data_IF_646142746489
#
_entry.id   IF_646142746489
#
_cell.length_a   1.000
_cell.length_b   1.000
_cell.length_c   1.000
_cell.angle_alpha   90.00
_cell.angle_beta   90.00
_cell.angle_gamma   90.00
#
_symmetry.space_group_name_H-M   'P 1'
#
loop_
_entity.id
_entity.type
_entity.pdbx_description
1 polymer ?
#
# COMPACT_ATOMS: atom_id res chain seq x y z
N UNK A 1 23.03 35.48 -26.85
CA UNK A 1 22.84 35.27 -28.22
C UNK A 1 21.48 34.52 -28.44
N UNK A 2 20.46 35.10 -29.27
CA UNK A 2 19.14 34.51 -29.15
C UNK A 2 19.19 33.73 -30.29
N UNK A 3 18.85 32.46 -30.28
CA UNK A 3 18.61 31.16 -30.64
C UNK A 3 17.24 30.69 -31.01
N UNK A 4 17.08 30.68 -32.45
CA UNK A 4 15.47 29.78 -32.64
C UNK A 4 15.67 28.75 -32.40
N UNK A 5 14.55 28.32 -32.04
CA UNK A 5 14.88 27.03 -31.29
C UNK A 5 13.44 26.40 -31.98
N UNK A 6 12.27 26.84 -32.42
CA UNK A 6 11.23 26.05 -33.07
C UNK A 6 10.69 27.18 -34.35
N UNK A 7 9.99 26.77 -35.55
CA UNK A 7 9.31 27.64 -35.84
C UNK A 7 8.02 27.24 -36.59
N UNK A 8 6.41 27.77 -36.20
CA UNK A 8 5.27 27.13 -36.36
C UNK A 8 4.84 28.29 -37.48
N UNK A 9 4.53 28.15 -38.73
CA UNK A 9 3.09 28.48 -40.37
C UNK A 9 1.92 28.20 -40.10
N UNK A 10 1.25 28.71 -40.02
CA UNK A 10 -0.35 28.50 -39.51
C UNK A 10 -1.41 29.59 -40.79
N UNK A 11 -1.56 28.76 -42.16
CA UNK A 11 -1.94 29.64 -42.90
C UNK A 11 -3.49 29.56 -42.70
N UNK A 12 -4.22 28.71 -42.21
CA UNK A 12 -5.50 28.98 -41.71
C UNK A 12 -5.97 28.84 -40.38
N UNK A 13 -7.11 29.21 -39.75
CA UNK A 13 -7.70 28.88 -38.76
C UNK A 13 -9.04 28.37 -38.60
N UNK A 14 -8.85 26.81 -38.31
CA UNK A 14 -9.87 25.31 -38.23
C UNK A 14 -9.83 24.56 -36.51
N UNK A 15 -10.30 24.26 -36.20
CA UNK A 15 -10.37 22.99 -35.36
C UNK A 15 -9.13 22.17 -35.07
N UNK A 16 -8.80 21.87 -36.34
CA UNK A 16 -7.74 20.61 -36.66
C UNK A 16 -6.23 21.69 -36.57
N UNK A 17 -6.40 22.93 -37.21
CA UNK A 17 -4.99 23.97 -37.32
C UNK A 17 -4.59 25.05 -35.87
N UNK A 18 -6.22 25.02 -34.68
CA UNK A 18 -5.94 25.79 -33.78
C UNK A 18 -4.42 25.77 -33.58
N UNK A 19 -3.64 26.47 -32.76
CA UNK A 19 -2.85 26.67 -31.49
C UNK A 19 -1.38 25.22 -31.78
N UNK A 20 -1.33 25.05 -30.95
CA UNK A 20 -0.09 23.89 -30.66
C UNK A 20 -0.68 22.29 -30.96
N UNK A 21 -0.75 21.61 -31.82
CA UNK A 21 -0.83 20.09 -32.04
C UNK A 21 0.60 19.36 -30.82
N UNK A 22 -0.28 18.09 -30.77
CA UNK A 22 0.36 17.43 -29.44
C UNK A 22 1.99 17.15 -29.81
N UNK A 23 1.79 17.09 -31.06
CA UNK A 23 3.56 16.55 -31.65
C UNK A 23 4.00 18.18 -31.66
N UNK A 24 4.02 18.89 -32.16
CA UNK A 24 4.82 20.37 -32.35
C UNK A 24 4.82 20.44 -30.99
N UNK A 25 3.45 20.65 -29.91
CA UNK A 25 4.48 20.78 -28.33
C UNK A 25 5.42 19.84 -27.76
N UNK A 26 5.37 18.38 -28.22
CA UNK A 26 6.27 17.76 -28.30
C UNK A 26 7.79 18.27 -28.29
N UNK A 27 7.92 18.37 -30.07
CA UNK A 27 8.96 19.08 -30.43
C UNK A 27 9.85 20.23 -30.13
N UNK A 28 8.89 21.30 -29.79
CA UNK A 28 8.86 22.75 -28.96
C UNK A 28 9.75 22.33 -27.85
N UNK A 29 9.02 21.24 -26.92
CA UNK A 29 9.55 21.38 -25.36
C UNK A 29 11.07 20.54 -25.86
N UNK A 30 11.22 19.48 -26.28
CA UNK A 30 12.48 18.99 -26.22
C UNK A 30 13.44 19.68 -26.80
N UNK A 31 13.27 20.52 -28.19
CA UNK A 31 14.52 21.37 -27.99
C UNK A 31 14.85 23.11 -26.98
N UNK A 32 13.38 23.52 -26.58
CA UNK A 32 13.59 24.32 -25.63
C UNK A 32 14.59 23.74 -24.56
N UNK A 33 14.10 22.60 -23.93
CA UNK A 33 14.78 21.48 -23.05
C UNK A 33 16.29 21.47 -23.45
N UNK A 34 16.52 20.94 -24.09
CA UNK A 34 18.06 20.71 -24.98
C UNK A 34 18.91 21.56 -24.69
N UNK A 35 17.73 22.70 -24.95
CA UNK A 35 19.16 24.29 -25.56
C UNK A 35 18.74 24.55 -24.03
N UNK A 36 18.35 24.41 -23.07
CA UNK A 36 18.52 24.87 -21.18
C UNK A 36 19.32 24.29 -20.74
N UNK A 37 19.34 22.61 -21.05
CA UNK A 37 20.16 21.89 -20.17
C UNK A 37 21.09 21.75 -20.60
N UNK A 38 21.85 22.30 -22.00
CA UNK A 38 23.13 22.01 -22.36
C UNK A 38 23.57 23.33 -22.29
N UNK A 39 23.16 24.15 -21.82
CA UNK A 39 23.63 25.97 -21.20
C UNK A 39 23.93 25.49 -19.82
N UNK A 40 23.09 25.17 -19.08
CA UNK A 40 23.51 24.83 -17.39
C UNK A 40 24.72 23.67 -17.75
N UNK A 41 24.42 22.47 -18.09
CA UNK A 41 25.74 22.04 -18.16
C UNK A 41 27.28 22.33 -18.49
N UNK A 42 27.11 22.96 -19.50
CA UNK A 42 28.38 24.39 -19.61
C UNK A 42 28.89 24.97 -18.27
N UNK A 43 28.39 25.75 -17.79
CA UNK A 43 27.67 26.43 -17.27
C UNK A 43 28.73 25.80 -15.78
N UNK A 44 27.70 24.42 -15.80
CA UNK A 44 28.63 23.87 -14.34
C UNK A 44 29.61 23.28 -14.72
N UNK A 45 30.11 22.74 -16.18
CA UNK A 45 31.51 22.93 -16.05
C UNK A 45 32.61 23.52 -15.99
N UNK A 46 32.25 24.94 -16.71
CA UNK A 46 33.01 25.89 -16.58
C UNK A 46 33.14 26.73 -15.32
N UNK A 47 32.90 26.27 -14.16
CA UNK A 47 32.35 26.47 -12.45
C UNK A 47 33.55 25.53 -11.88
N UNK A 48 33.32 24.07 -12.48
CA UNK A 48 34.42 23.05 -11.98
C UNK A 48 35.53 22.78 -12.43
N UNK A 49 35.90 23.35 -13.83
CA UNK A 49 37.11 23.45 -14.30
C UNK A 49 38.20 24.00 -13.39
N UNK A 50 38.58 25.06 -12.72
CA UNK A 50 39.71 25.11 -11.57
C UNK A 50 39.89 24.32 -10.89
N UNK A 51 40.68 24.18 -9.84
CA UNK A 51 40.78 23.48 -8.88
C UNK A 51 40.50 24.29 -7.70
N UNK A 52 39.35 24.17 -6.77
CA UNK A 52 38.86 24.84 -5.41
C UNK A 52 40.07 25.13 -4.04
N UNK A 53 41.12 24.52 -4.63
CA UNK A 53 41.92 24.75 -3.84
C UNK A 53 43.07 25.52 -3.98
N UNK A 54 43.77 25.95 -5.43
CA UNK A 54 44.91 26.12 -5.98
C UNK A 54 44.30 27.01 -7.31
N UNK A 55 43.19 26.91 -7.75
CA UNK A 55 42.55 27.53 -9.20
C UNK A 55 43.34 27.16 -10.11
N UNK A 56 44.16 26.53 -10.28
CA UNK A 56 44.73 26.22 -11.75
C UNK A 56 43.29 24.59 -12.53
N UNK A 57 43.65 25.09 -14.15
CA UNK A 57 42.78 24.03 -14.85
C UNK A 57 43.07 22.54 -14.10
N UNK A 58 41.93 21.84 -13.97
CA UNK A 58 42.04 20.74 -14.14
C UNK A 58 42.74 19.69 -15.28
N UNK A 59 43.46 19.24 -15.61
CA UNK A 59 43.95 18.31 -16.72
C UNK A 59 42.22 17.38 -17.18
N UNK A 60 42.29 17.48 -18.44
CA UNK A 60 41.23 16.50 -19.26
C UNK A 60 42.14 15.10 -19.16
N UNK A 61 40.96 13.64 -18.72
CA UNK A 61 41.58 12.54 -19.16
C UNK A 61 40.39 12.33 -20.25
N UNK A 62 39.28 12.09 -20.54
CA UNK A 62 38.69 11.65 -21.53
C UNK A 62 37.26 11.89 -21.61
N UNK A 63 36.22 11.98 -22.76
CA UNK A 63 34.97 12.34 -22.27
C UNK A 63 33.68 11.41 -22.60
N UNK A 64 32.80 11.28 -21.89
CA UNK A 64 32.23 9.94 -22.17
C UNK A 64 30.41 10.90 -21.91
N UNK A 65 29.77 10.16 -22.06
CA UNK A 65 28.06 10.69 -22.50
C UNK A 65 27.20 10.19 -21.30
N UNK A 66 26.97 10.96 -20.44
CA UNK A 66 25.63 10.71 -19.79
C UNK A 66 24.36 10.78 -20.46
N UNK A 67 23.23 10.03 -19.58
CA UNK A 67 22.18 9.99 -20.25
C UNK A 67 20.87 10.15 -18.84
N UNK A 68 20.59 11.66 -18.93
CA UNK A 68 19.45 12.09 -18.25
C UNK A 68 17.89 12.14 -18.71
N UNK A 69 16.78 11.56 -18.23
CA UNK A 69 15.54 11.47 -18.52
C UNK A 69 14.93 12.59 -17.69
N UNK A 70 14.60 13.55 -18.31
CA UNK A 70 12.88 14.45 -18.18
C UNK A 70 11.47 14.47 -18.76
N UNK A 71 10.74 15.24 -18.15
CA UNK A 71 9.49 15.25 -18.76
C UNK A 71 9.85 15.59 -20.24
N UNK A 72 10.56 16.28 -20.52
CA UNK A 72 10.41 16.59 -22.25
C UNK A 72 12.21 15.97 -22.89
N UNK A 73 12.17 14.94 -22.96
CA UNK A 73 13.34 14.40 -23.50
C UNK A 73 14.23 13.57 -23.03
N UNK A 74 15.15 12.62 -23.54
CA UNK A 74 16.11 11.93 -22.86
C UNK A 74 17.37 12.79 -23.28
N UNK A 75 18.46 13.38 -22.42
CA UNK A 75 19.01 13.98 -22.78
C UNK A 75 20.55 13.29 -23.05
N UNK A 76 21.39 13.50 -23.72
CA UNK A 76 22.86 13.25 -23.93
C UNK A 76 23.98 13.64 -23.52
N UNK A 77 24.31 14.40 -22.64
CA UNK A 77 25.19 14.75 -22.14
C UNK A 77 26.37 14.61 -21.97
N UNK A 78 27.36 15.64 -22.85
CA UNK A 78 29.14 15.18 -23.18
C UNK A 78 29.57 15.31 -21.34
N UNK A 79 30.15 14.43 -20.50
CA UNK A 79 30.41 14.58 -19.31
C UNK A 79 32.27 14.38 -19.29
N UNK A 80 33.19 15.17 -19.54
CA UNK A 80 34.38 15.07 -19.41
C UNK A 80 34.74 14.48 -18.16
N UNK A 81 35.89 13.69 -18.17
CA UNK A 81 36.22 13.49 -16.76
C UNK A 81 37.72 14.26 -16.86
N UNK A 82 37.80 14.42 -15.34
CA UNK A 82 39.09 15.33 -15.44
C UNK A 82 40.07 14.76 -14.29
N UNK A 83 41.61 14.54 -14.22
CA UNK A 83 42.26 14.32 -13.07
C UNK A 83 42.09 15.25 -11.54
N UNK A 84 42.18 14.75 -10.46
CA UNK A 84 42.25 15.60 -9.60
C UNK A 84 43.76 16.65 -9.23
N UNK A 85 43.78 17.51 -8.53
CA UNK A 85 44.71 18.66 -9.18
C UNK A 85 45.93 17.94 -7.90
N UNK A 86 46.71 18.04 -8.64
CA UNK A 86 48.82 17.51 -8.13
C UNK A 86 48.75 18.48 -6.34
N UNK A 87 47.89 19.43 -5.93
CA UNK A 87 47.54 19.97 -4.82
C UNK A 87 46.91 18.99 -4.07
N UNK A 88 46.12 18.04 -4.45
CA UNK A 88 45.18 17.65 -3.22
C UNK A 88 45.91 15.89 -2.77
N UNK A 89 45.69 15.38 -1.96
CA UNK A 89 46.19 14.27 -1.62
C UNK A 89 45.88 13.21 -2.58
N UNK A 90 44.64 13.15 -3.12
CA UNK A 90 44.42 11.79 -4.08
C UNK A 90 44.53 12.49 -5.47
N UNK A 91 46.33 12.39 -6.16
CA UNK A 91 46.27 13.17 -7.20
C UNK A 91 46.32 12.09 -8.83
N UNK A 92 46.07 10.76 -8.75
CA UNK A 92 45.97 9.74 -9.59
C UNK A 92 44.75 9.41 -9.45
N UNK A 93 43.31 10.23 -9.29
CA UNK A 93 42.74 9.65 -9.13
C UNK A 93 41.60 10.24 -10.57
N UNK A 94 40.75 10.13 -10.92
CA UNK A 94 39.64 10.88 -11.71
C UNK A 94 38.46 11.59 -11.63
N UNK A 95 37.22 12.15 -11.44
CA UNK A 95 36.15 12.77 -11.06
C UNK A 95 35.04 13.02 -12.82
N UNK A 96 33.87 13.08 -12.91
CA UNK A 96 33.39 13.43 -13.63
C UNK A 96 32.47 14.53 -12.98
N UNK A 97 32.52 15.92 -13.05
CA UNK A 97 31.66 16.90 -12.58
C UNK A 97 29.88 16.54 -12.65
N UNK A 98 29.58 16.57 -14.00
CA UNK A 98 28.25 16.17 -13.94
C UNK A 98 27.66 14.87 -13.76
N UNK A 99 28.57 13.90 -13.34
CA UNK A 99 28.13 12.48 -12.80
C UNK A 99 27.93 12.81 -11.23
N UNK A 100 28.60 13.77 -10.70
CA UNK A 100 28.73 13.98 -9.31
C UNK A 100 27.31 15.16 -9.26
N UNK A 101 27.43 15.83 -10.24
CA UNK A 101 26.03 16.78 -10.05
C UNK A 101 24.67 16.27 -10.62
N UNK A 102 24.62 15.15 -11.33
CA UNK A 102 23.60 14.46 -11.69
C UNK A 102 23.36 12.98 -11.40
N UNK A 103 23.61 12.71 -9.71
CA UNK A 103 23.70 11.26 -10.02
C UNK A 103 22.01 10.16 -9.59
N UNK A 104 21.27 11.20 -9.90
CA UNK A 104 19.79 10.45 -10.49
C UNK A 104 19.68 11.13 -11.89
N UNK A 105 19.74 9.86 -13.05
CA UNK A 105 19.63 10.14 -14.17
C UNK A 105 17.86 9.96 -14.77
N UNK A 106 16.78 10.35 -13.68
CA UNK A 106 15.77 10.92 -13.97
C UNK A 106 15.77 12.21 -13.61
N UNK A 107 15.02 12.91 -13.68
CA UNK A 107 14.23 14.10 -13.13
C UNK A 107 13.15 14.09 -12.26
N UNK A 108 13.17 14.61 -10.95
CA UNK A 108 12.13 14.16 -9.79
C UNK A 108 10.60 14.62 -10.88
N UNK A 109 10.26 15.05 -11.31
CA UNK A 109 8.87 15.54 -11.77
C UNK A 109 8.53 14.22 -13.20
N UNK A 110 9.54 13.87 -13.48
CA UNK A 110 9.18 12.26 -14.54
C UNK A 110 9.35 11.05 -13.43
N UNK A 111 10.22 11.32 -12.40
CA UNK A 111 10.29 10.08 -11.66
C UNK A 111 8.68 9.81 -11.02
N UNK A 112 8.26 11.25 -10.64
CA UNK A 112 7.07 11.67 -9.69
C UNK A 112 6.05 11.03 -10.73
N UNK A 113 5.68 11.21 -11.64
CA UNK A 113 4.73 10.83 -12.61
C UNK A 113 4.44 9.18 -12.64
N UNK A 114 6.00 8.48 -13.40
CA UNK A 114 6.48 7.48 -13.54
C UNK A 114 5.99 6.17 -11.79
N UNK A 115 5.94 7.24 -10.89
CA UNK A 115 5.31 6.73 -9.48
C UNK A 115 3.78 6.72 -9.23
N UNK A 116 3.43 7.57 -9.56
CA UNK A 116 1.96 8.14 -9.49
C UNK A 116 1.38 6.95 -10.58
N UNK A 117 1.27 7.15 -11.73
CA UNK A 117 0.93 6.25 -12.20
C UNK A 117 0.98 4.99 -12.35
N UNK A 118 2.04 4.47 -12.07
CA UNK A 118 2.49 2.60 -11.62
C UNK A 118 2.13 2.27 -10.10
N UNK A 119 1.90 3.39 -9.59
CA UNK A 119 0.70 2.94 -8.41
C UNK A 119 -0.70 3.08 -8.66
N UNK A 120 -1.43 3.64 -9.84
CA UNK A 120 -2.64 3.17 -10.03
C UNK A 120 -2.72 1.94 -11.54
N UNK A 121 -1.87 1.99 -12.17
CA UNK A 121 -2.22 1.00 -13.18
C UNK A 121 -0.89 0.42 -13.69
N UNK A 122 -1.35 -0.46 -14.68
CA UNK A 122 0.27 -1.49 -15.00
C UNK A 122 1.70 -1.12 -15.52
N UNK A 123 2.45 -1.12 -14.90
CA UNK A 123 4.05 -0.25 -15.86
C UNK A 123 3.93 -0.10 -16.82
N UNK A 124 3.43 -1.18 -17.85
CA UNK A 124 3.70 -1.37 -18.98
C UNK A 124 2.31 -0.02 -19.65
N UNK A 125 1.06 0.16 -19.55
CA UNK A 125 0.44 1.47 -19.77
C UNK A 125 0.72 2.28 -18.87
N UNK A 126 1.37 2.52 -17.56
CA UNK A 126 1.89 3.75 -17.58
C UNK A 126 2.94 4.55 -18.01
N UNK A 127 3.95 3.01 -18.92
CA UNK A 127 4.55 3.63 -19.71
C UNK A 127 4.06 4.43 -20.63
N UNK A 128 3.17 3.79 -21.67
CA UNK A 128 2.60 3.72 -22.88
C UNK A 128 1.72 5.41 -22.54
N UNK A 129 0.97 5.43 -21.79
CA UNK A 129 0.60 6.76 -21.06
C UNK A 129 1.17 8.04 -21.31
N UNK A 130 2.07 7.89 -20.82
CA UNK A 130 3.18 9.57 -20.66
C UNK A 130 3.82 9.13 -21.76
N UNK A 131 4.21 8.22 -22.40
CA UNK A 131 4.58 8.38 -24.17
C UNK A 131 3.82 9.10 -24.80
N UNK A 132 2.69 9.37 -24.71
CA UNK A 132 1.25 9.66 -25.92
C UNK A 132 1.27 10.41 -25.05
N UNK A 133 1.65 11.11 -24.27
CA UNK A 133 1.18 13.09 -24.15
C UNK A 133 2.82 13.52 -23.96
N UNK A 134 3.53 12.83 -23.60
CA UNK A 134 5.30 13.11 -23.07
C UNK A 134 6.23 12.88 -24.62
N UNK A 135 7.25 13.67 -24.56
CA UNK A 135 8.13 13.73 -25.61
C UNK A 135 9.49 12.61 -25.28
N UNK A 136 8.51 11.30 -24.46
CA UNK A 136 10.15 10.24 -24.14
C UNK A 136 10.27 9.51 -25.03
N UNK A 137 9.69 9.20 -26.36
CA UNK A 137 10.17 8.72 -27.56
C UNK A 137 9.57 6.89 -27.27
N UNK A 138 10.20 6.20 -28.00
CA UNK A 138 10.23 4.62 -27.85
C UNK A 138 11.10 4.30 -26.53
N UNK A 139 11.90 4.99 -25.91
CA UNK A 139 12.12 4.78 -24.47
C UNK A 139 12.12 4.22 -23.47
N UNK A 140 10.76 4.35 -23.15
CA UNK A 140 10.00 4.46 -21.63
C UNK A 140 9.56 2.85 -21.64
N UNK A 141 10.04 1.84 -21.46
CA UNK A 141 9.55 0.62 -20.98
C UNK A 141 9.09 0.35 -19.70
N UNK A 142 8.07 -0.75 -19.55
CA UNK A 142 8.07 -1.61 -18.30
C UNK A 142 8.67 -1.84 -17.58
N UNK A 143 9.69 -2.07 -17.91
CA UNK A 143 11.03 -2.33 -16.98
C UNK A 143 11.88 -0.90 -16.26
N UNK A 144 12.03 -0.08 -17.37
CA UNK A 144 12.67 1.20 -16.62
C UNK A 144 11.85 2.45 -15.85
N UNK A 145 10.58 2.00 -15.87
CA UNK A 145 9.02 2.65 -14.66
C UNK A 145 8.99 1.74 -13.62
N UNK A 146 9.49 0.29 -14.14
CA UNK A 146 9.63 -0.35 -12.55
C UNK A 146 10.78 -0.28 -12.02
N UNK A 147 11.52 -0.21 -12.50
CA UNK A 147 13.33 0.10 -11.65
C UNK A 147 13.04 1.47 -10.94
N UNK A 148 12.34 2.35 -11.77
CA UNK A 148 12.39 4.04 -11.26
C UNK A 148 11.27 4.10 -10.17
N UNK A 149 10.15 2.87 -10.05
CA UNK A 149 9.05 2.97 -9.14
C UNK A 149 9.90 2.37 -8.04
N UNK A 150 10.74 1.26 -7.68
CA UNK A 150 11.38 0.48 -6.71
C UNK A 150 12.15 0.79 -6.49
N UNK A 151 13.14 1.85 -6.73
CA UNK A 151 14.39 3.11 -6.43
C UNK A 151 13.22 4.15 -5.46
N UNK A 152 12.61 5.08 -5.56
CA UNK A 152 11.82 5.50 -5.20
C UNK A 152 10.91 4.74 -3.94
N UNK A 153 10.35 4.02 -3.93
CA UNK A 153 9.83 2.88 -2.71
C UNK A 153 10.64 2.96 -1.85
N UNK A 154 12.03 2.09 -2.52
CA UNK A 154 13.12 1.85 -1.62
C UNK A 154 13.53 3.17 -0.48
N UNK A 155 13.72 4.30 -1.70
CA UNK A 155 13.88 5.66 -0.44
C UNK A 155 13.46 5.61 0.34
N UNK A 156 11.71 5.82 0.63
CA UNK A 156 10.38 5.25 1.48
C UNK A 156 11.20 4.27 2.32
N UNK A 157 11.41 2.93 2.36
CA UNK A 157 11.73 2.17 2.87
C UNK A 157 12.82 2.68 3.70
N UNK A 158 13.79 3.26 3.50
CA UNK A 158 14.99 3.55 4.27
C UNK A 158 14.60 4.72 5.21
N UNK A 159 14.02 5.84 4.94
CA UNK A 159 13.12 6.55 6.03
C UNK A 159 12.49 6.16 6.49
N UNK A 160 11.77 4.67 6.77
CA UNK A 160 11.27 4.07 7.97
C UNK A 160 11.76 3.86 8.81
N UNK A 161 11.74 4.66 9.87
CA UNK A 161 12.37 4.07 11.33
C UNK A 161 12.60 2.72 11.60
N UNK A 162 13.18 2.23 12.68
CA UNK A 162 13.60 1.13 13.44
C UNK A 162 12.23 0.34 13.56
N UNK A 163 11.90 -0.93 13.48
CA UNK A 163 11.09 -1.62 14.37
C UNK A 163 11.92 -1.96 15.53
N UNK A 164 10.84 -1.71 16.42
CA UNK A 164 10.57 -1.86 18.04
C UNK A 164 9.84 -2.97 18.77
N UNK A 165 10.20 -3.88 19.65
CA UNK A 165 9.03 -4.10 20.30
C UNK A 165 8.30 -3.58 20.88
N UNK A 166 8.72 -2.40 21.23
CA UNK A 166 7.60 -1.25 22.32
C UNK A 166 7.85 -0.04 21.48
N UNK A 167 6.44 0.36 21.18
CA UNK A 167 6.78 1.96 21.00
C UNK A 167 6.16 3.19 21.89
N UNK A 168 5.79 2.33 23.07
CA UNK A 168 5.74 2.70 24.42
C UNK A 168 6.65 3.60 24.94
N UNK A 169 6.99 4.94 24.79
CA UNK A 169 8.17 5.03 25.61
C UNK A 169 8.25 6.11 26.96
N UNK A 170 6.87 6.45 27.60
CA UNK A 170 6.67 6.92 28.30
C UNK A 170 6.18 6.38 29.82
N UNK A 171 5.77 6.46 31.15
CA UNK A 171 5.64 5.93 32.05
C UNK A 171 3.65 6.13 32.06
N UNK A 172 2.68 5.35 32.90
CA UNK A 172 1.67 5.40 33.02
C UNK A 172 1.17 6.84 33.60
N UNK A 173 1.96 7.20 34.92
CA UNK A 173 1.79 8.08 35.42
C UNK A 173 2.07 9.62 34.81
N UNK A 174 2.88 9.54 34.19
CA UNK A 174 2.97 10.42 32.72
C UNK A 174 1.94 10.68 32.00
N UNK A 175 1.40 9.73 31.53
CA UNK A 175 0.59 9.63 30.63
C UNK A 175 -0.98 9.74 31.01
N UNK A 176 -1.29 10.00 32.20
CA UNK A 176 -2.53 10.58 32.79
C UNK A 176 -2.69 12.12 33.30
N UNK A 177 -1.38 12.63 33.44
CA UNK A 177 -1.34 13.82 33.12
C UNK A 177 -1.68 14.30 32.16
N UNK A 178 -1.82 14.10 30.51
CA UNK A 178 -1.95 14.63 29.50
C UNK A 178 -3.04 14.78 29.43
N UNK A 179 -3.72 15.24 28.51
CA UNK A 179 -5.08 15.92 28.37
C UNK A 179 -5.86 14.24 27.43
N UNK A 180 -7.08 13.87 27.64
CA UNK A 180 -6.95 12.97 26.85
C UNK A 180 -7.81 13.45 25.80
N UNK A 181 -7.60 12.83 24.77
CA UNK A 181 -8.35 13.09 22.88
C UNK A 181 -9.45 12.59 23.22
N UNK A 182 -10.64 13.19 23.18
CA UNK A 182 -12.02 12.90 23.31
C UNK A 182 -12.34 11.93 22.41
N UNK A 183 -11.96 11.30 21.48
CA UNK A 183 -12.19 10.02 20.09
C UNK A 183 -11.53 9.45 19.80
N UNK A 184 -11.69 7.91 19.79
CA UNK A 184 -10.40 6.90 19.55
C UNK A 184 -10.11 7.11 18.41
N UNK A 185 -8.95 6.87 17.80
CA UNK A 185 -8.38 6.26 16.62
C UNK A 185 -9.01 4.89 16.06
N UNK A 186 -9.57 4.30 15.06
CA UNK A 186 -9.71 3.06 14.39
C UNK A 186 -9.00 3.21 13.42
N UNK A 187 -8.54 1.95 13.57
CA UNK A 187 -7.45 0.60 12.93
C UNK A 187 -8.18 -0.43 12.07
N UNK A 188 -8.75 -0.49 10.72
CA UNK A 188 -8.48 -1.95 10.52
C UNK A 188 -7.89 -2.75 9.65
N UNK A 189 -7.10 -3.67 9.94
CA UNK A 189 -6.54 -4.59 9.38
C UNK A 189 -7.10 -5.69 8.68
N UNK A 190 -6.35 -5.95 7.68
CA UNK A 190 -7.19 -7.62 6.76
C UNK A 190 -6.31 -7.86 5.35
N UNK A 191 -6.22 -9.18 5.26
CA UNK A 191 -5.60 -9.85 4.83
C UNK A 191 -5.92 -10.11 3.18
N UNK A 192 -4.42 -10.31 1.99
CA UNK A 192 -5.17 -10.39 0.70
C UNK A 192 -3.90 -11.25 0.17
N UNK A 193 -4.51 -12.21 -0.86
CA UNK A 193 -3.18 -13.00 -1.22
C UNK A 193 -2.90 -12.38 -2.91
N UNK A 194 -1.82 -12.29 -2.92
CA UNK A 194 -1.42 -12.07 -4.38
C UNK A 194 -0.39 -13.42 -4.49
N UNK A 195 -0.93 -13.33 -6.35
CA UNK A 195 0.21 -14.54 -7.28
C UNK A 195 1.37 -14.42 -6.98
N UNK A 196 2.30 -15.36 -6.58
CA UNK A 196 3.95 -15.10 -6.40
C UNK A 196 4.38 -15.46 -8.10
N UNK A 197 5.40 -14.90 -8.08
CA UNK A 197 6.34 -15.36 -9.40
C UNK A 197 7.62 -16.50 -9.17
N UNK A 198 7.70 -16.76 -8.41
CA UNK A 198 8.54 -17.89 -7.64
C UNK A 198 8.30 -19.18 -7.18
N UNK A 199 6.82 -19.45 -7.20
CA UNK A 199 6.85 -20.39 -6.74
C UNK A 199 5.66 -20.67 -7.93
N UNK A 200 5.53 -22.54 -8.33
CA UNK A 200 4.79 -22.48 -9.60
C UNK A 200 3.67 -23.53 -9.07
N UNK A 201 3.59 -24.00 -7.91
CA UNK A 201 2.36 -24.90 -7.21
C UNK A 201 0.86 -24.17 -7.02
N UNK A 202 0.09 -24.62 -6.97
CA UNK A 202 -1.21 -24.05 -7.02
C UNK A 202 -1.63 -23.46 -5.55
N UNK A 203 -0.76 -24.89 -4.75
CA UNK A 203 -0.80 -24.75 -3.25
C UNK A 203 -0.34 -23.21 -2.92
N UNK A 204 0.95 -23.54 -3.40
CA UNK A 204 1.99 -22.24 -2.67
C UNK A 204 2.32 -21.25 -3.89
N UNK A 205 1.19 -21.10 -4.42
CA UNK A 205 1.79 -19.77 -5.36
C UNK A 205 1.18 -18.33 -5.28
N UNK A 206 0.70 -18.53 -4.18
CA UNK A 206 0.16 -16.89 -3.45
C UNK A 206 0.97 -16.58 -2.06
N UNK A 207 1.13 -15.76 -2.05
CA UNK A 207 1.85 -14.83 -0.39
C UNK A 207 0.56 -13.62 -0.26
N UNK A 208 0.89 -13.60 1.06
CA UNK A 208 -0.35 -12.38 2.12
C UNK A 208 0.15 -11.06 1.82
N UNK A 209 -0.85 -10.51 1.65
CA UNK A 209 -0.41 -8.62 1.81
C UNK A 209 -1.31 -8.33 2.57
N UNK A 210 -1.25 -7.81 3.87
CA UNK A 210 -1.83 -7.12 4.61
C UNK A 210 -2.33 -5.51 4.68
N UNK A 211 -3.36 -4.93 4.21
CA UNK A 211 -3.42 -4.24 4.22
C UNK A 211 -4.43 -3.47 5.50
N UNK A 212 -3.60 -1.64 5.90
CA UNK A 212 -4.76 -1.63 6.95
C UNK A 212 -5.32 0.09 6.49
N UNK A 213 -6.34 0.71 7.19
CA UNK A 213 -6.84 1.72 7.43
C UNK A 213 -6.96 2.38 8.40
N UNK A 214 -6.21 3.80 8.44
CA UNK A 214 -6.44 4.11 9.93
C UNK A 214 -7.63 5.82 9.32
N UNK A 215 -9.03 5.19 10.61
CA UNK A 215 -9.60 6.40 10.38
C UNK A 215 -9.60 7.71 11.54
N UNK A 216 -8.91 8.19 11.46
CA UNK A 216 -8.92 9.74 12.18
C UNK A 216 -10.85 10.19 12.81
N UNK A 217 -11.24 10.81 13.80
CA UNK A 217 -11.91 11.22 14.22
C UNK A 217 -11.97 12.08 12.93
N UNK A 218 -11.83 13.41 13.07
CA UNK A 218 -12.07 14.38 11.97
C UNK A 218 -10.11 14.13 10.47
N UNK A 219 -10.90 14.60 9.21
CA UNK A 219 -10.09 14.67 7.99
C UNK A 219 -10.31 13.16 7.29
N UNK A 220 -9.66 13.15 6.45
CA UNK A 220 -8.82 12.13 5.78
C UNK A 220 -8.92 10.81 6.00
N UNK A 221 -9.21 9.62 5.75
CA UNK A 221 -8.46 7.99 6.50
C UNK A 221 -7.36 8.44 5.53
N UNK A 222 -6.52 7.45 5.93
CA UNK A 222 -5.41 6.53 4.95
C UNK A 222 -5.28 5.20 5.73
N UNK A 223 -4.29 5.14 4.25
CA UNK A 223 -4.79 3.46 4.34
C UNK A 223 -2.75 3.15 4.30
N UNK A 224 -2.42 2.20 4.64
CA UNK A 224 -1.11 1.31 4.69
C UNK A 224 -1.64 0.01 4.09
N UNK A 225 0.35 -0.88 3.64
CA UNK A 225 0.24 -2.05 3.06
C UNK A 225 1.05 -2.62 3.35
N UNK A 226 1.77 -3.82 3.49
CA UNK A 226 2.93 -4.64 3.43
C UNK A 226 2.72 -6.17 2.86
N UNK A 227 3.74 -6.43 2.51
CA UNK A 227 3.77 -8.22 2.13
C UNK A 227 4.83 -8.62 3.68
N UNK A 228 3.37 -9.41 4.28
CA UNK A 228 3.63 -10.29 5.42
C UNK A 228 5.10 -11.43 5.55
N UNK A 229 5.77 -11.64 4.25
CA UNK A 229 6.68 -12.03 4.30
C UNK A 229 7.96 -11.50 4.02
N UNK A 230 7.92 -10.53 3.70
CA UNK A 230 8.31 -9.59 3.28
C UNK A 230 9.14 -8.39 4.12
N UNK A 231 8.18 -7.61 4.93
CA UNK A 231 8.05 -6.66 5.78
C UNK A 231 9.15 -6.94 6.89
N UNK A 232 10.01 -6.22 7.62
CA UNK A 232 10.56 -6.56 8.55
C UNK A 232 10.19 -5.42 9.41
N UNK A 233 9.50 -5.02 9.31
CA UNK A 233 9.13 -3.33 10.19
C UNK A 233 7.73 -3.01 9.79
N UNK A 234 6.85 -4.36 10.00
CA UNK A 234 5.33 -4.09 10.47
C UNK A 234 5.03 -3.45 11.38
N UNK A 235 5.27 -3.39 12.35
CA UNK A 235 4.81 -2.33 14.21
C UNK A 235 4.98 -0.94 13.21
N UNK A 236 6.49 -0.92 12.98
CA UNK A 236 6.71 0.63 12.76
C UNK A 236 6.19 1.43 12.02
N UNK A 237 5.70 0.67 11.15
CA UNK A 237 4.93 1.19 10.16
C UNK A 237 3.44 1.69 9.81
N UNK A 238 2.70 0.28 10.85
CA UNK A 238 1.94 1.42 11.94
C UNK A 238 1.71 2.32 12.57
N UNK A 239 2.55 2.01 13.27
CA UNK A 239 2.97 3.18 14.46
C UNK A 239 3.32 4.91 13.64
N UNK A 240 4.04 4.84 12.36
CA UNK A 240 3.71 5.67 11.29
C UNK A 240 2.70 6.14 10.90
N UNK A 241 2.13 5.30 10.69
CA UNK A 241 0.50 5.61 10.00
C UNK A 241 -0.38 6.46 11.03
N UNK A 242 -0.43 5.60 12.37
CA UNK A 242 -1.02 6.15 13.13
C UNK A 242 -0.32 7.77 13.99
N UNK A 243 0.89 7.79 13.68
CA UNK A 243 1.33 9.49 14.15
C UNK A 243 0.94 10.30 12.91
N UNK A 244 1.19 9.63 11.85
CA UNK A 244 0.91 10.52 10.70
C UNK A 244 -0.91 10.99 10.71
N UNK A 245 -1.82 10.05 11.40
CA UNK A 245 -2.80 10.76 11.95
C UNK A 245 -3.24 11.14 12.73
N UNK A 246 -2.15 11.85 13.57
CA UNK A 246 -2.23 12.40 14.71
C UNK A 246 -2.64 11.71 16.04
N UNK A 247 -1.95 10.62 16.13
CA UNK A 247 -2.11 10.02 17.43
C UNK A 247 -1.18 10.38 18.35
N UNK A 248 -2.08 11.14 19.30
CA UNK A 248 -1.49 11.27 20.88
C UNK A 248 -0.51 10.13 21.70
N UNK A 249 0.39 10.28 22.81
CA UNK A 249 0.54 8.94 23.43
C UNK A 249 -0.43 8.28 24.10
N UNK A 250 -1.30 9.54 25.31
CA UNK A 250 -2.52 8.62 25.50
C UNK A 250 -4.04 8.34 24.98
N UNK A 251 -3.84 8.40 23.19
CA UNK A 251 -4.89 8.17 22.68
C UNK A 251 -5.68 7.27 22.86
N UNK A 252 -6.71 7.13 22.72
CA UNK A 252 -7.46 5.49 22.47
C UNK A 252 -7.22 5.24 21.33
N UNK A 253 -7.18 3.94 20.94
CA UNK A 253 -6.84 2.69 19.73
C UNK A 253 -7.70 1.82 19.20
N UNK A 254 -8.39 1.99 18.87
CA UNK A 254 -9.26 0.61 18.79
C UNK A 254 -8.92 -0.31 17.52
N UNK A 255 -7.86 -1.46 17.64
CA UNK A 255 -7.81 -2.39 16.56
C UNK A 255 -8.70 -3.34 16.05
N UNK A 256 -9.23 -3.41 14.62
CA UNK A 256 -10.27 -4.57 14.22
C UNK A 256 -9.46 -4.99 13.27
N UNK A 257 -9.80 -6.49 13.61
CA UNK A 257 -8.81 -7.49 12.79
C UNK A 257 -9.52 -8.80 12.61
N UNK A 258 -9.42 -9.41 11.64
CA UNK A 258 -9.92 -11.10 11.29
C UNK A 258 -9.52 -12.10 12.73
N UNK A 259 -8.46 -11.11 13.31
CA UNK A 259 -7.88 -12.41 14.32
C UNK A 259 -7.23 -13.60 13.95
N UNK A 260 -6.80 -13.53 13.03
CA UNK A 260 -5.40 -14.03 12.09
C UNK A 260 -4.18 -13.63 13.33
N UNK A 261 -3.26 -14.95 13.23
CA UNK A 261 -2.28 -15.50 14.09
C UNK A 261 -0.84 -14.15 13.56
N UNK A 262 -0.80 -13.67 12.27
CA UNK A 262 -0.02 -13.21 11.67
C UNK A 262 -0.25 -11.77 11.85
N UNK A 263 -1.45 -10.93 12.10
CA UNK A 263 -1.70 -9.78 12.50
C UNK A 263 -2.24 -9.60 14.20
N UNK A 264 -2.24 -11.08 15.01
CA UNK A 264 -3.16 -10.56 16.58
C UNK A 264 -1.94 -9.73 17.33
N UNK A 265 -0.30 -10.02 16.90
CA UNK A 265 0.70 -9.53 17.52
C UNK A 265 0.50 -7.76 17.24
N UNK A 266 0.09 -7.58 16.01
CA UNK A 266 0.56 -5.87 15.58
C UNK A 266 0.36 -5.45 16.12
N UNK A 267 -0.64 -5.39 16.97
CA UNK A 267 -1.41 -3.61 17.61
C UNK A 267 -0.83 -4.17 18.99
N UNK A 268 -0.13 -4.99 19.61
CA UNK A 268 0.50 -5.10 20.95
C UNK A 268 1.67 -4.08 21.33
N UNK A 269 1.60 -3.02 22.35
CA UNK A 269 2.64 -2.40 22.74
C UNK A 269 3.09 -1.14 21.53
N UNK A 270 1.93 -0.63 21.00
CA UNK A 270 1.57 0.57 19.73
C UNK A 270 1.27 1.82 20.72
N UNK A 271 0.31 1.77 21.31
CA UNK A 271 -0.20 2.71 22.47
C UNK A 271 -0.70 2.20 23.65
N UNK A 272 -0.55 2.61 24.75
CA UNK A 272 -1.02 2.13 26.36
C UNK A 272 -2.06 2.11 25.89
N UNK A 273 -3.14 2.67 25.18
CA UNK A 273 -4.77 3.07 25.65
C UNK A 273 -5.31 1.63 24.05
N UNK A 274 -4.64 0.57 23.63
CA UNK A 274 -4.75 -0.06 22.53
C UNK A 274 -5.38 -0.95 23.24
N UNK A 275 -6.79 -0.85 22.25
CA UNK A 275 -7.83 -2.01 22.05
C UNK A 275 -8.25 -2.85 21.11
N UNK A 276 -7.88 -4.13 21.41
CA UNK A 276 -7.65 -5.17 19.85
C UNK A 276 -9.14 -6.05 20.03
N UNK A 277 -10.06 -6.00 18.73
CA UNK A 277 -11.40 -6.46 18.95
C UNK A 277 -11.24 -7.19 17.55
N UNK A 278 -11.84 -8.49 17.65
CA UNK A 278 -12.39 -9.35 16.44
C UNK A 278 -13.35 -8.45 16.02
N UNK A 279 -13.62 -8.37 14.37
CA UNK A 279 -14.14 -7.64 13.29
C UNK A 279 -15.79 -8.80 13.76
N UNK A 280 -16.62 -7.83 13.65
CA UNK A 280 -18.14 -8.54 13.85
C UNK A 280 -18.24 -9.09 11.92
N UNK A 281 -17.57 -8.89 11.14
CA UNK A 281 -18.11 -9.01 10.16
C UNK A 281 -17.54 -10.64 9.43
N UNK A 282 -16.42 -10.87 10.05
CA UNK A 282 -15.25 -12.35 9.69
C UNK A 282 -16.85 -13.24 10.80
N UNK A 283 -16.86 -12.91 12.31
CA UNK A 283 -17.30 -13.39 12.75
C UNK A 283 -18.88 -14.33 12.33
N UNK A 284 -19.79 -13.03 11.78
CA UNK A 284 -20.76 -13.60 11.24
C UNK A 284 -20.88 -14.28 9.40
N UNK A 285 -19.75 -13.70 8.59
CA UNK A 285 -19.34 -14.73 7.97
C UNK A 285 -19.05 -15.90 8.20
N UNK A 286 -18.45 -16.35 8.98
CA UNK A 286 -18.40 -17.43 9.63
C UNK A 286 -19.60 -18.42 9.54
N UNK A 287 -20.40 -17.50 10.56
CA UNK A 287 -21.64 -18.58 11.27
C UNK A 287 -22.71 -18.52 9.95
N UNK A 288 -22.60 -17.68 9.16
CA UNK A 288 -23.49 -17.84 7.61
C UNK A 288 -23.03 -18.80 6.70
N UNK A 289 -21.79 -18.61 6.72
CA UNK A 289 -21.17 -20.20 5.88
C UNK A 289 -21.85 -21.08 6.13
N UNK A 290 -21.58 -21.57 7.80
CA UNK A 290 -22.10 -22.58 8.79
C UNK A 290 -23.61 -23.00 8.39
N UNK A 291 -24.39 -21.91 8.69
CA UNK A 291 -26.02 -21.85 8.50
C UNK A 291 -26.21 -22.63 6.58
N UNK A 292 -25.20 -21.96 6.09
CA UNK A 292 -26.20 -22.14 4.91
C UNK A 292 -25.30 -23.89 4.14
N UNK A 293 -23.99 -24.20 4.73
CA UNK A 293 -23.55 -25.94 4.83
C UNK A 293 -25.13 -26.64 5.57
N UNK A 294 -25.27 -26.13 6.58
CA UNK A 294 -26.57 -26.81 7.69
C UNK A 294 -28.28 -27.12 7.02
N UNK A 295 -27.99 -26.30 5.99
CA UNK A 295 -29.45 -25.80 5.05
C UNK A 295 -29.61 -27.26 4.43
N UNK A 296 -28.48 -28.21 3.81
CA UNK A 296 -28.21 -29.19 3.03
C UNK A 296 -28.31 -30.87 3.80
N UNK A 297 -28.19 -30.58 4.92
CA UNK A 297 -28.41 -31.82 5.97
C UNK A 297 -29.60 -32.32 5.96
N UNK A 298 -29.40 -33.71 5.46
CA UNK A 298 -30.34 -35.00 5.43
C UNK A 298 -30.39 -35.52 6.85
N UNK A 299 -31.34 -36.72 7.11
CA UNK A 299 -31.21 -38.09 8.14
C UNK A 299 -30.29 -38.59 7.46
N UNK A 300 -29.54 -38.71 8.25
CA UNK A 300 -28.98 -40.26 7.76
C UNK A 300 -29.35 -41.45 6.89
N UNK A 301 -29.28 -42.40 6.12
CA UNK A 301 -30.09 -43.52 5.90
C UNK A 301 -30.26 -44.25 6.83
N UNK A 302 -31.04 -45.32 7.15
CA UNK A 302 -31.29 -46.08 8.31
C UNK A 302 -30.10 -47.07 8.15
N UNK A 303 -29.18 -47.02 8.89
CA UNK A 303 -28.20 -48.08 9.40
C UNK A 303 -28.43 -49.23 10.17
N UNK A 304 -28.30 -50.51 9.85
CA UNK A 304 -28.45 -51.67 10.84
C UNK A 304 -27.60 -51.18 12.26
N UNK A 305 -26.75 -50.26 12.31
CA UNK A 305 -25.79 -50.13 13.69
C UNK A 305 -25.81 -48.73 14.08
N UNK A 306 -26.74 -47.93 13.78
CA UNK A 306 -26.89 -46.75 14.43
C UNK A 306 -28.32 -46.95 14.68
N UNK A 307 -28.77 -47.03 16.42
CA UNK A 307 -29.82 -46.90 17.37
C UNK A 307 -30.75 -45.36 16.75
N UNK A 308 -30.64 -44.36 15.70
CA UNK A 308 -30.88 -43.45 15.27
C UNK A 308 -32.16 -43.12 14.60
N UNK A 309 -33.45 -42.92 15.03
CA UNK A 309 -34.47 -43.17 14.24
C UNK A 309 -34.88 -41.48 13.46
N UNK A 310 -35.10 -41.54 12.62
CA UNK A 310 -35.63 -40.12 11.37
C UNK A 310 -36.44 -39.35 11.88
N UNK A 311 -37.17 -39.72 12.87
CA UNK A 311 -37.53 -38.33 13.50
C UNK A 311 -36.64 -37.78 14.46
N UNK A 312 -36.00 -38.39 15.14
CA UNK A 312 -34.86 -38.12 16.29
C UNK A 312 -33.88 -37.51 15.63
N UNK A 313 -33.42 -37.79 14.51
CA UNK A 313 -32.17 -37.03 13.25
C UNK A 313 -33.04 -35.91 12.71
N UNK A 314 -34.08 -35.99 12.35
CA UNK A 314 -34.35 -34.67 12.00
C UNK A 314 -34.76 -33.27 13.18
N UNK A 315 -35.40 -33.51 14.30
CA UNK A 315 -35.31 -33.15 15.60
C UNK A 315 -33.68 -32.72 15.24
N UNK A 316 -32.68 -33.47 15.50
CA UNK A 316 -31.24 -33.09 16.04
C UNK A 316 -30.98 -31.36 15.17
N UNK A 317 -30.93 -31.62 13.18
CA UNK A 317 -30.91 -30.90 12.79
C UNK A 317 -31.71 -30.26 12.58
N UNK A 318 -33.01 -29.97 13.04
CA UNK A 318 -33.10 -28.50 13.44
C UNK A 318 -33.03 -27.41 14.75
N UNK A 319 -32.20 -28.82 15.46
CA UNK A 319 -31.55 -27.87 16.59
C UNK A 319 -30.18 -27.39 16.41
N UNK A 320 -29.37 -27.78 15.58
CA UNK A 320 -28.54 -27.60 14.98
C UNK A 320 -28.80 -26.45 14.09
N UNK A 321 -29.40 -26.07 13.42
CA UNK A 321 -29.87 -25.07 12.95
C UNK A 321 -30.12 -23.78 13.80
N UNK A 322 -30.77 -24.28 14.70
CA UNK A 322 -31.42 -23.34 15.49
C UNK A 322 -30.43 -22.83 16.44
N UNK A 323 -29.43 -23.45 16.97
CA UNK A 323 -28.59 -23.35 17.76
C UNK A 323 -27.17 -22.37 16.94
N UNK A 324 -26.62 -22.23 15.72
CA UNK A 324 -26.47 -21.51 14.67
C UNK A 324 -26.60 -20.14 14.96
N UNK A 325 -28.11 -19.99 14.90
CA UNK A 325 -29.00 -18.88 15.17
C UNK A 325 -28.40 -18.19 16.64
N UNK A 326 -28.65 -18.79 17.75
CA UNK A 326 -28.33 -19.06 19.06
C UNK A 326 -26.50 -18.23 19.22
N UNK A 327 -25.88 -18.97 18.89
CA UNK A 327 -24.47 -18.91 18.67
C UNK A 327 -24.19 -17.21 18.14
N UNK A 328 -24.67 -16.66 17.11
CA UNK A 328 -24.60 -15.21 16.27
C UNK A 328 -25.09 -14.48 17.69
N UNK A 329 -26.39 -14.43 18.15
CA UNK A 329 -27.27 -14.04 19.60
C UNK A 329 -26.18 -14.04 20.65
N UNK A 330 -25.49 -15.21 20.71
CA UNK A 330 -24.57 -15.10 22.42
C UNK A 330 -23.11 -14.32 21.95
N UNK A 331 -22.71 -14.02 20.59
CA UNK A 331 -21.50 -13.68 20.47
C UNK A 331 -21.63 -12.04 20.13
N UNK A 332 -22.87 -12.18 19.75
CA UNK A 332 -23.47 -10.39 19.67
C UNK A 332 -23.39 -9.36 21.12
N UNK A 333 -23.93 -10.21 22.40
CA UNK A 333 -23.64 -9.85 23.49
C UNK A 333 -22.54 -9.56 23.78
N UNK A 334 -21.64 -10.39 23.58
CA UNK A 334 -20.09 -10.82 24.31
C UNK A 334 -20.53 -12.27 25.17
N UNK A 335 -21.40 -12.71 25.13
CA UNK A 335 -21.39 -14.09 25.88
C UNK A 335 -20.80 -15.32 25.01
N UNK A 336 -19.56 -15.12 25.40
CA UNK A 336 -18.69 -16.49 24.84
C UNK A 336 -18.67 -17.53 25.48
N UNK A 337 -19.08 -17.80 26.98
CA UNK A 337 -19.32 -19.05 27.41
C UNK A 337 -20.64 -19.86 26.77
N UNK A 338 -21.61 -18.87 26.53
CA UNK A 338 -22.79 -19.38 26.15
C UNK A 338 -22.36 -19.74 24.61
N UNK A 339 -21.88 -19.29 23.97
CA UNK A 339 -21.05 -19.46 22.56
C UNK A 339 -20.73 -20.72 22.28
N UNK A 340 -19.24 -21.00 23.65
CA UNK A 340 -19.06 -22.11 23.11
C UNK A 340 -19.70 -23.31 23.79
N UNK A 341 -20.66 -23.17 24.83
CA UNK A 341 -21.61 -23.83 25.09
C UNK A 341 -22.67 -24.51 24.15
N UNK A 342 -22.77 -24.01 23.75
CA UNK A 342 -23.69 -24.18 22.03
C UNK A 342 -22.99 -24.66 21.01
N UNK A 343 -21.63 -24.70 20.62
CA UNK A 343 -20.68 -24.95 19.47
C UNK A 343 -20.50 -26.18 20.35
N UNK A 344 -20.53 -26.65 21.59
CA UNK A 344 -20.01 -28.03 21.98
C UNK A 344 -21.22 -28.91 21.74
N UNK A 345 -22.48 -28.19 22.13
CA UNK A 345 -23.75 -29.07 21.59
C UNK A 345 -23.85 -29.15 19.96
N UNK A 346 -23.80 -28.23 19.73
CA UNK A 346 -23.86 -28.50 17.84
C UNK A 346 -22.67 -29.61 17.20
N UNK A 347 -21.82 -29.39 18.11
CA UNK A 347 -20.09 -30.55 17.46
C UNK A 347 -20.93 -32.23 18.01
N UNK A 348 -21.45 -32.22 18.72
CA UNK A 348 -22.21 -33.67 19.89
C UNK A 348 -23.13 -33.57 19.12
N UNK A 349 -24.40 -33.16 18.56
CA UNK A 349 -25.17 -33.46 17.71
C UNK A 349 -24.80 -33.31 15.99
N UNK A 350 -23.70 -33.19 15.88
CA UNK A 350 -23.44 -33.55 14.37
C UNK A 350 -22.63 -34.48 14.27
N UNK A 351 -21.94 -34.94 15.80
CA UNK A 351 -21.28 -36.70 15.97
C UNK A 351 -21.78 -37.30 16.02
N UNK A 352 -23.30 -37.20 16.47
CA UNK A 352 -24.52 -38.21 17.17
C UNK A 352 -25.30 -38.59 15.60
N UNK A 353 -25.18 -37.07 14.84
CA UNK A 353 -25.74 -37.61 13.36
C UNK A 353 -25.06 -38.64 12.31
N UNK A 354 -24.01 -38.07 12.34
CA UNK A 354 -22.55 -39.07 11.87
C UNK A 354 -21.55 -39.15 12.14
N UNK A 355 -21.54 -40.22 12.83
CA UNK A 355 -20.79 -40.39 14.03
C UNK A 355 -19.10 -41.14 12.97
N UNK A 356 -19.59 -41.83 11.66
CA UNK A 356 -18.17 -42.14 10.74
C UNK A 356 -18.25 -41.51 9.20
N UNK A 357 -17.64 -40.01 9.33
CA UNK A 357 -17.85 -39.10 8.62
C UNK A 357 -19.23 -39.61 7.94
N UNK A 358 -19.58 -38.28 7.41
CA UNK A 358 -21.06 -38.30 6.70
C UNK A 358 -20.87 -38.50 5.52
N UNK A 359 -21.73 -39.10 4.98
CA UNK A 359 -22.10 -39.60 3.74
C UNK A 359 -21.72 -38.76 2.39
N UNK A 360 -21.77 -37.22 2.56
CA UNK A 360 -21.20 -35.93 1.63
C UNK A 360 -20.88 -35.40 2.14
N UNK A 361 -19.95 -34.70 1.12
CA UNK A 361 -18.86 -33.87 0.86
C UNK A 361 -18.87 -32.46 2.22
N UNK A 362 -20.14 -31.97 1.87
CA UNK A 362 -21.03 -30.63 2.32
C UNK A 362 -21.02 -31.19 4.70
N UNK A 363 -21.45 -32.25 4.43
CA UNK A 363 -21.29 -32.95 5.99
C UNK A 363 -19.93 -32.70 6.58
N UNK A 364 -19.00 -32.95 6.05
CA UNK A 364 -18.00 -33.31 6.32
C UNK A 364 -17.60 -31.76 6.34
N UNK A 365 -17.51 -31.30 5.58
CA UNK A 365 -17.44 -29.52 5.57
C UNK A 365 -18.00 -28.74 6.60
N UNK A 366 -19.21 -29.06 6.88
CA UNK A 366 -19.90 -28.34 8.36
C UNK A 366 -18.92 -29.09 9.35
N UNK A 367 -18.67 -30.20 9.71
CA UNK A 367 -18.31 -30.63 10.78
C UNK A 367 -17.01 -29.87 11.17
N UNK A 368 -16.34 -29.74 10.32
CA UNK A 368 -14.80 -29.08 10.40
C UNK A 368 -14.86 -27.65 10.42
N UNK A 369 -15.80 -27.03 9.56
CA UNK A 369 -16.34 -25.34 10.07
C UNK A 369 -16.23 -25.26 11.54
N UNK A 370 -17.11 -26.32 11.78
CA UNK A 370 -17.89 -26.20 13.33
C UNK A 370 -16.29 -25.55 14.18
N UNK A 371 -15.66 -27.49 13.99
CA UNK A 371 -14.60 -27.44 14.79
C UNK A 371 -13.63 -26.28 15.01
N UNK A 372 -12.95 -25.66 13.60
CA UNK A 372 -12.00 -24.50 13.21
C UNK A 372 -12.73 -23.57 13.74
N UNK A 373 -14.17 -22.95 13.85
CA UNK A 373 -14.77 -22.04 14.45
C UNK A 373 -14.43 -21.97 16.03
N UNK A 374 -14.70 -23.28 16.46
CA UNK A 374 -14.04 -23.38 17.90
C UNK A 374 -12.85 -22.86 18.10
N UNK A 375 -12.49 -23.54 17.85
CA UNK A 375 -11.09 -23.16 17.99
C UNK A 375 -10.53 -21.43 17.94
N UNK A 376 -10.90 -21.22 16.89
CA UNK A 376 -10.91 -19.88 16.01
C UNK A 376 -11.00 -18.56 17.46
N UNK A 377 -12.60 -18.85 18.08
CA UNK A 377 -13.29 -18.22 19.21
C UNK A 377 -12.23 -18.49 20.55
N UNK A 378 -12.11 -19.73 20.55
CA UNK A 378 -11.31 -20.16 21.69
C UNK A 378 -9.50 -19.37 21.94
N UNK A 379 -9.12 -19.42 20.84
CA UNK A 379 -7.90 -18.34 20.42
C UNK A 379 -8.15 -16.93 20.19
N UNK A 380 -9.29 -16.35 20.28
CA UNK A 380 -9.43 -15.09 20.24
C UNK A 380 -10.36 -14.51 21.69
N UNK A 381 -10.55 -15.32 22.36
CA UNK A 381 -11.45 -15.09 23.26
C UNK A 381 -11.49 -13.95 24.40
N UNK A 382 -10.53 -13.18 24.50
CA UNK A 382 -10.45 -12.09 25.24
C UNK A 382 -10.43 -10.77 23.91
N UNK A 383 -10.73 -10.67 23.18
CA UNK A 383 -11.07 -10.23 21.70
C UNK A 383 -12.79 -9.80 21.58
N UNK A 384 -13.61 -10.41 22.06
CA UNK A 384 -14.78 -10.47 21.86
C UNK A 384 -15.51 -9.85 22.48
N UNK A 385 -15.56 -8.53 22.09
CA UNK A 385 -16.74 -7.28 22.91
C UNK A 385 -17.75 -8.09 22.96
N UNK A 386 -18.94 -6.90 23.70
CA UNK A 386 -20.12 -6.55 23.75
C UNK A 386 -20.87 -5.81 22.39
N UNK A 387 -20.79 -6.78 21.14
CA UNK A 387 -20.62 -5.76 19.85
C UNK A 387 -21.94 -5.35 19.51
N UNK A 388 -23.40 -5.09 20.30
CA UNK A 388 -24.53 -4.41 20.74
C UNK A 388 -24.33 -3.19 21.41
N UNK A 389 -23.66 -3.33 22.47
CA UNK A 389 -23.10 -2.32 23.02
C UNK A 389 -22.51 -1.76 22.40
N UNK A 390 -21.22 -1.72 22.15
CA UNK A 390 -20.19 -0.84 21.27
C UNK A 390 -21.31 -0.36 20.08
N UNK A 391 -22.12 -1.02 19.13
CA UNK A 391 -22.89 -0.06 18.29
C UNK A 391 -23.77 0.86 18.45
N UNK A 392 -24.80 0.52 19.84
CA UNK A 392 -25.46 1.45 20.34
C UNK A 392 -24.50 2.63 21.23
N UNK A 393 -23.11 2.97 21.40
CA UNK A 393 -22.71 3.71 21.84
C UNK A 393 -21.76 4.67 20.08
N UNK A 394 -22.51 4.06 19.55
CA UNK A 394 -21.39 3.92 18.19
C UNK A 394 -20.06 3.83 17.67
N UNK A 395 -19.61 2.99 18.35
CA UNK A 395 -18.50 2.33 17.95
C UNK A 395 -18.39 1.52 17.12
N UNK A 396 -17.09 1.67 16.27
CA UNK A 396 -16.30 0.93 15.25
C UNK A 396 -17.01 -1.15 15.99
N UNK A 397 -17.24 -1.60 15.19
CA UNK A 397 -17.73 -2.95 15.31
C UNK A 397 -17.43 -4.28 14.14
N UNK A 398 -16.48 -3.56 12.92
CA UNK A 398 -17.21 -3.75 11.90
C UNK A 398 -15.85 -3.63 11.08
N UNK A 399 -15.13 -4.24 10.31
CA UNK A 399 -13.60 -3.44 8.87
C UNK A 399 -14.14 -3.58 7.92
N UNK A 400 -15.90 -3.29 7.48
CA UNK A 400 -16.33 -3.22 5.72
C UNK A 400 -15.88 -2.14 5.42
N UNK A 401 -15.13 -1.16 6.10
CA UNK A 401 -14.34 0.03 4.98
C UNK A 401 -13.18 -0.82 4.93
N UNK A 402 -12.60 -1.74 5.75
CA UNK A 402 -11.02 -2.13 5.31
C UNK A 402 -11.30 -3.11 3.71
N UNK A 403 -12.33 -3.96 3.86
CA UNK A 403 -12.74 -4.97 2.62
C UNK A 403 -12.34 -3.86 1.64
N UNK A 404 -12.93 -2.75 1.70
CA UNK A 404 -13.36 -1.83 0.60
C UNK A 404 -11.81 -1.24 0.60
N UNK A 405 -11.03 -1.58 1.34
CA UNK A 405 -9.29 -0.75 1.21
C UNK A 405 -8.36 -2.23 0.63
N UNK A 406 -8.42 -3.01 0.94
CA UNK A 406 -8.01 -4.63 0.37
C UNK A 406 -8.08 -4.44 -1.14
N UNK A 407 -9.74 -4.38 -1.54
CA UNK A 407 -10.26 -4.41 -3.07
C UNK A 407 -9.25 -2.90 -3.75
N UNK A 408 -9.37 -1.94 -2.95
CA UNK A 408 -8.38 -0.79 -3.43
C UNK A 408 -7.06 -1.12 -4.00
N UNK A 409 -6.48 -1.42 -2.76
CA UNK A 409 -4.51 -1.22 -2.51
C UNK A 409 -3.98 -2.62 -2.81
N UNK A 410 -4.96 -3.67 -3.04
CA UNK A 410 -4.21 -4.93 -3.13
C UNK A 410 -5.18 -5.43 -4.74
N UNK A 411 -6.38 -5.71 -4.44
CA UNK A 411 -6.90 -6.13 -5.67
C UNK A 411 -6.84 -5.80 -6.99
N UNK A 412 -7.27 -4.07 -6.96
CA UNK A 412 -7.58 -3.42 -7.90
C UNK A 412 -6.28 -3.25 -8.76
N UNK A 413 -5.22 -3.39 -7.94
CA UNK A 413 -3.88 -3.29 -8.93
C UNK A 413 -3.26 -4.42 -9.21
N UNK A 414 -3.52 -5.40 -8.46
CA UNK A 414 -2.18 -6.75 -8.15
C UNK A 414 -3.14 -8.30 -8.44
N UNK A 415 -4.44 -8.00 -8.42
CA UNK A 415 -5.09 -9.60 -8.80
C UNK A 415 -6.14 -9.57 -9.42
N UNK A 416 -7.12 -8.58 -10.05
CA UNK A 416 -8.12 -8.38 -10.67
C UNK A 416 -8.06 -8.27 -11.98
N UNK A 417 -7.44 -6.90 -12.39
CA UNK A 417 -7.65 -6.67 -13.95
C UNK A 417 -6.02 -6.49 -14.53
N UNK A 418 -5.03 -6.62 -13.57
CA UNK A 418 -3.63 -6.98 -13.84
C UNK A 418 -3.02 -8.33 -13.39
N UNK A 419 -3.81 -9.45 -13.97
CA UNK A 419 -2.92 -10.55 -13.62
C UNK A 419 -1.11 -10.84 -13.47
N UNK A 420 -0.27 -9.91 -12.82
CA UNK A 420 0.95 -10.28 -12.80
C UNK A 420 1.11 -11.26 -11.88
N UNK A 421 1.98 -12.07 -11.77
CA UNK A 421 2.65 -12.84 -10.70
C UNK A 421 3.80 -11.96 -10.44
N UNK A 422 4.00 -11.62 -8.68
CA UNK A 422 4.83 -10.86 -8.26
C UNK A 422 5.58 -11.59 -7.03
N UNK A 423 7.38 -10.76 -6.76
CA UNK A 423 7.99 -11.32 -6.29
C UNK A 423 7.63 -10.78 -4.99
N UNK A 424 7.29 -11.04 -3.56
CA UNK A 424 7.66 -10.54 -2.44
C UNK A 424 7.77 -9.04 -2.93
N UNK A 425 9.49 -8.80 -2.54
CA UNK A 425 9.71 -7.59 -2.91
C UNK A 425 9.01 -6.72 -3.47
N UNK A 426 8.80 -6.97 -4.71
CA UNK A 426 8.32 -5.80 -5.92
C UNK A 426 6.53 -5.75 -5.84
N UNK A 427 5.82 -6.27 -4.92
CA UNK A 427 4.75 -6.05 -5.03
C UNK A 427 5.15 -5.40 -3.30
N UNK A 428 5.81 -5.64 -2.11
CA UNK A 428 5.78 -4.74 -1.25
C UNK A 428 6.55 -3.07 -1.27
N UNK A 429 7.19 -3.21 -2.25
CA UNK A 429 7.65 -1.56 -3.03
C UNK A 429 6.64 -1.08 -3.70
N UNK A 430 5.83 -2.11 -4.37
CA UNK A 430 4.98 -1.24 -5.36
C UNK A 430 3.71 -0.71 -4.37
N UNK A 431 3.29 -1.57 -3.13
CA UNK A 431 2.64 -1.23 -2.15
C UNK A 431 2.89 0.17 -1.30
N UNK A 432 3.86 0.27 -1.13
CA UNK A 432 4.66 1.72 -0.46
C UNK A 432 4.08 2.59 -1.35
N UNK A 433 4.49 3.02 -2.76
CA UNK A 433 4.33 3.48 -3.69
C UNK A 433 2.34 3.95 -4.02
N UNK A 434 1.66 2.70 -3.80
CA UNK A 434 0.47 2.85 -4.05
C UNK A 434 -0.53 3.49 -3.15
N UNK A 435 0.06 3.24 -1.59
CA UNK A 435 -0.75 3.95 -0.81
C UNK A 435 -0.45 5.19 -0.52
N UNK A 436 1.09 5.88 -0.57
CA UNK A 436 1.25 6.81 -1.17
C UNK A 436 0.46 7.78 -1.87
N UNK A 437 0.23 7.45 -3.09
CA UNK A 437 -0.81 7.77 -4.47
C UNK A 437 -2.07 7.75 -3.79
N UNK A 438 -2.73 6.94 -3.19
CA UNK A 438 -4.32 6.61 -2.61
C UNK A 438 -4.32 7.72 -1.55
N UNK A 439 -3.41 7.99 -0.60
CA UNK A 439 -3.22 9.40 0.44
C UNK A 439 -3.26 10.52 0.12
N UNK A 440 -3.09 10.60 -1.08
CA UNK A 440 -2.42 12.04 -1.43
C UNK A 440 -1.17 12.08 -1.49
N UNK A 441 -0.04 11.87 -0.75
CA UNK A 441 1.01 12.32 0.32
C UNK A 441 1.93 12.04 -0.98
N UNK A 442 2.35 11.36 -1.93
CA UNK A 442 3.49 11.26 -3.23
C UNK A 442 4.18 12.72 -3.37
N UNK A 443 3.39 13.39 -3.93
CA UNK A 443 3.64 14.89 -3.96
C UNK A 443 4.19 15.56 -3.01
N UNK A 444 3.82 15.80 -1.36
CA UNK A 444 4.40 15.97 -0.48
C UNK A 444 5.44 15.12 -0.10
N UNK A 445 5.93 13.76 0.06
CA UNK A 445 7.78 13.21 -0.44
C UNK A 445 8.31 13.59 -1.30
N UNK A 446 7.82 14.05 -2.61
CA UNK A 446 8.71 14.77 -3.54
C UNK A 446 8.85 16.26 -2.95
N UNK A 447 8.03 16.72 -2.60
CA UNK A 447 8.87 18.58 -2.19
C UNK A 447 9.60 18.35 -0.73
N UNK A 448 9.55 17.49 -0.13
CA UNK A 448 10.71 16.96 0.71
C UNK A 448 12.07 16.57 0.23
N UNK A 449 11.66 15.66 -1.12
CA UNK A 449 13.18 15.57 -1.40
C UNK A 449 14.07 16.37 -1.96
N UNK A 450 13.25 17.02 -2.97
CA UNK A 450 13.82 18.16 -3.70
C UNK A 450 12.90 19.50 -3.96
N UNK A 451 13.58 20.59 -2.55
CA UNK A 451 12.69 21.56 -2.40
C UNK A 451 12.04 22.40 -3.89
N UNK A 452 12.52 22.38 -4.67
CA UNK A 452 12.29 23.21 -6.36
C UNK A 452 11.08 22.27 -6.66
N UNK A 453 10.83 20.98 -6.50
CA UNK A 453 9.69 20.17 -7.02
C UNK A 453 8.60 20.50 -7.12
N UNK A 454 7.94 21.41 -8.51
CA UNK A 454 6.78 21.42 -8.09
C UNK A 454 6.11 21.02 -9.44
N UNK A 455 4.56 20.33 -9.02
CA UNK A 455 4.09 19.61 -10.11
C UNK A 455 2.74 20.41 -10.84
N UNK A 456 2.47 21.44 -9.73
CA UNK A 456 1.13 22.32 -10.12
C UNK A 456 1.61 23.71 -11.16
N UNK A 457 1.00 23.64 -12.45
CA UNK A 457 1.35 25.41 -13.02
C UNK A 457 0.90 26.28 -11.65
N UNK A 458 2.13 27.23 -11.62
CA UNK A 458 2.57 28.60 -10.99
C UNK A 458 1.02 29.47 -11.62
N UNK A 459 0.10 28.88 -11.90
CA UNK A 459 -1.19 29.78 -12.52
C UNK A 459 -2.13 30.82 -11.54
N UNK A 460 -1.29 30.81 -9.96
CA UNK A 460 -1.89 31.44 -9.06
C UNK A 460 -0.87 32.85 -9.09
N UNK A 461 0.24 32.74 -9.21
CA UNK A 461 1.08 33.44 -9.29
C UNK A 461 0.90 34.61 -10.85
N UNK A 462 0.44 34.38 -11.76
CA UNK A 462 0.20 34.47 -12.81
C UNK A 462 -1.31 35.14 -12.99
N UNK A 463 -2.23 35.08 -12.25
CA UNK A 463 -3.31 35.57 -12.07
C UNK A 463 -3.66 36.76 -10.71
N UNK A 464 -2.34 36.57 -10.14
CA UNK A 464 -2.31 37.77 -9.38
C UNK A 464 -1.81 39.38 -9.35
N UNK A 465 -0.87 38.61 -10.34
CA UNK A 465 -0.13 39.78 -11.17
C UNK A 465 -0.51 40.58 -12.15
N UNK A 466 -1.73 39.33 -12.50
CA UNK A 466 -2.53 40.35 -13.58
C UNK A 466 -3.93 40.90 -12.96
N UNK A 467 -4.06 40.52 -11.90
CA UNK A 467 -5.16 41.54 -11.19
C UNK A 467 -4.85 42.29 -10.20
N UNK A 468 -3.81 42.51 -10.33
CA UNK A 468 -2.69 43.60 -9.67
C UNK A 468 -2.19 44.42 -10.68
N UNK A 469 -2.19 44.74 -12.05
CA UNK A 469 -2.15 45.19 -12.89
C UNK A 469 -3.19 46.15 -13.94
N UNK A 470 -4.83 45.60 -13.69
CA UNK A 470 -6.22 45.91 -13.62
C UNK A 470 -6.66 46.33 -12.75
#
# INVERSE_FOLDING_TARGET
>A
MVREVFALDRDTLSSDTLGLRLAEAKDLLTAVQDSLVNAQAEQALAEQAPCPHCGQARRHKDSRAIVVRSLFGTLRLPSPRWWNCGCQPQTNTTFSPLASLLPQRTTPELSYLQARFAGLVSYGLSADLLGEVLPLGRALHASTVRRQVQATAQRLENELGEERFSFIDTCQADLEELPRPDLPLVVGLDGGYVHSSTQRTRRDGWFEVIAGKVMPTTGKPSCFGYVQTYDTKPKRRLFEALTAQGMAPNQQVTFLTDGGEDIRDLPCYLNPQGEHLLDWFHITMRITVMANMAKSLQPPPPDQDLELDTKTATKLISEVRADLKRLKWFLWHGNLVRALQTLDGITIDLETLYPNEGPSDSQNKLVKAVREFDSYLRANAGRIPNFGERRRAGEAISTAFVESTVNQVISKRMVKKQQMRWSPRGAHLLLQIRTRVLNDQLAHDYRRWYPNFSHTPTTDALNDQLVAAA
#
